data_IF_494118283702
#
_entry.id   IF_494118283702
#
_cell.length_a   1.000
_cell.length_b   1.000
_cell.length_c   1.000
_cell.angle_alpha   90.00
_cell.angle_beta   90.00
_cell.angle_gamma   90.00
#
_symmetry.space_group_name_H-M   'P 1'
#
loop_
_entity.id
_entity.type
_entity.pdbx_description
1 polymer ?
#
# COMPACT_ATOMS: atom_id res chain seq x y z
N UNK A 1 6.76 21.91 6.86
CA UNK A 1 5.85 21.79 5.37
C UNK A 1 5.31 20.71 5.58
N UNK A 2 4.40 19.97 5.27
CA UNK A 2 3.36 19.25 5.21
C UNK A 2 4.09 18.30 3.99
N UNK A 3 4.58 16.76 5.13
CA UNK A 3 5.36 15.89 4.77
C UNK A 3 4.25 14.17 5.05
N UNK A 4 4.15 13.97 3.68
CA UNK A 4 3.92 12.61 3.63
C UNK A 4 4.53 11.13 4.28
N UNK A 5 3.96 10.39 4.73
CA UNK A 5 4.76 9.31 5.16
C UNK A 5 3.69 7.83 5.28
N UNK A 6 4.53 7.32 4.22
CA UNK A 6 3.80 6.30 3.16
C UNK A 6 4.68 4.85 3.76
N UNK A 7 4.44 4.18 4.54
CA UNK A 7 4.50 2.76 4.99
C UNK A 7 3.70 1.97 4.59
N UNK A 8 4.67 0.58 4.22
CA UNK A 8 4.44 -0.66 3.77
C UNK A 8 3.64 -1.69 4.44
N UNK A 9 3.45 -2.80 4.50
CA UNK A 9 3.05 -4.33 5.28
C UNK A 9 3.38 -4.19 6.27
N UNK A 10 2.64 -4.23 7.33
CA UNK A 10 3.29 -4.26 8.62
C UNK A 10 3.43 -5.76 9.04
N UNK A 11 2.20 -6.39 8.94
CA UNK A 11 2.09 -7.78 9.15
C UNK A 11 2.26 -8.01 10.74
N UNK A 12 1.89 -7.48 11.45
CA UNK A 12 1.52 -7.95 13.20
C UNK A 12 2.74 -7.35 13.36
N UNK A 13 3.66 -6.60 13.32
CA UNK A 13 5.31 -6.10 13.93
C UNK A 13 4.84 -4.47 14.35
N UNK A 14 4.42 -4.69 15.79
CA UNK A 14 4.31 -3.36 16.04
C UNK A 14 5.33 -2.28 16.89
N UNK A 15 6.65 -3.46 17.16
CA UNK A 15 7.87 -2.75 17.31
C UNK A 15 8.41 -1.58 16.17
N UNK A 16 8.44 -3.05 14.87
CA UNK A 16 8.68 -2.04 13.65
C UNK A 16 8.14 -1.08 13.48
N UNK A 17 6.69 -0.86 13.39
CA UNK A 17 5.98 0.11 13.32
C UNK A 17 5.77 1.25 13.92
N UNK A 18 6.06 1.03 15.13
CA UNK A 18 6.25 2.64 16.68
C UNK A 18 7.70 3.04 16.25
N UNK A 19 9.01 2.37 16.24
CA UNK A 19 10.61 2.33 15.53
C UNK A 19 10.14 3.36 14.63
N UNK A 20 9.72 3.32 13.46
CA UNK A 20 9.94 4.23 12.31
C UNK A 20 8.48 5.52 12.40
N UNK A 21 7.55 5.21 13.34
CA UNK A 21 6.73 6.76 13.57
C UNK A 21 6.82 7.39 15.00
N UNK A 22 7.53 6.71 15.97
CA UNK A 22 7.78 7.47 16.48
C UNK A 22 8.76 8.81 16.54
N UNK A 23 9.38 8.77 16.04
CA UNK A 23 10.14 10.58 15.83
C UNK A 23 9.43 11.39 14.74
N UNK A 24 8.26 10.93 14.63
CA UNK A 24 7.30 11.47 13.50
C UNK A 24 6.46 12.05 14.38
N UNK A 25 5.77 11.74 15.26
CA UNK A 25 4.34 11.31 16.37
C UNK A 25 3.84 13.09 16.70
N UNK A 26 4.97 13.57 17.35
CA UNK A 26 4.92 15.49 17.34
C UNK A 26 5.03 16.73 16.16
N UNK A 27 5.09 15.91 14.93
CA UNK A 27 5.45 16.59 14.18
C UNK A 27 4.37 16.77 13.71
N UNK A 28 3.08 18.41 13.51
CA UNK A 28 1.52 18.34 13.18
C UNK A 28 1.68 18.63 11.88
N UNK A 29 2.66 18.79 10.96
CA UNK A 29 3.02 18.62 9.30
C UNK A 29 2.68 17.32 9.09
N UNK A 30 3.18 16.56 10.06
CA UNK A 30 3.33 15.13 9.05
C UNK A 30 1.49 14.24 9.19
N UNK A 31 2.00 13.91 7.82
CA UNK A 31 0.77 12.28 7.52
C UNK A 31 1.02 11.16 7.14
N UNK A 32 0.12 9.86 7.54
CA UNK A 32 0.51 9.11 7.72
C UNK A 32 -0.53 8.17 6.59
N UNK A 33 0.06 7.76 5.12
CA UNK A 33 -0.69 6.46 4.80
C UNK A 33 -0.24 5.39 5.04
N UNK A 34 -1.00 4.23 5.59
CA UNK A 34 -0.70 2.97 6.00
C UNK A 34 -1.29 2.08 4.79
N UNK A 35 -0.94 1.31 3.93
CA UNK A 35 -1.35 1.25 2.70
C UNK A 35 -1.69 -0.74 2.61
N UNK A 36 -2.07 -1.11 4.02
CA UNK A 36 -3.25 -2.44 4.64
C UNK A 36 -2.08 -3.37 5.03
N UNK A 37 -2.64 -4.69 5.22
CA UNK A 37 -1.76 -5.52 5.73
C UNK A 37 -1.11 -5.40 7.06
N UNK A 38 -1.99 -4.48 8.16
CA UNK A 38 -1.61 -4.19 9.18
C UNK A 38 -1.27 -5.79 10.37
N UNK A 39 -2.18 -6.39 9.88
CA UNK A 39 -2.44 -8.17 10.93
C UNK A 39 -1.68 -8.97 10.00
N UNK A 40 -1.74 -9.98 11.04
CA UNK A 40 -1.30 -11.26 10.39
C UNK A 40 0.12 -11.88 10.28
N UNK A 41 0.96 -12.51 9.98
CA UNK A 41 2.41 -12.94 9.63
C UNK A 41 3.27 -12.63 11.40
N UNK A 42 2.90 -11.68 11.94
CA UNK A 42 3.62 -11.16 12.65
C UNK A 42 3.24 -11.51 14.04
N UNK A 43 4.54 -11.48 15.13
CA UNK A 43 4.14 -11.68 16.42
C UNK A 43 2.73 -11.00 17.52
N UNK A 44 1.90 -10.08 16.65
CA UNK A 44 1.14 -9.36 17.78
C UNK A 44 0.29 -8.19 16.83
N UNK A 45 -0.52 -8.79 16.16
CA UNK A 45 -1.54 -8.26 15.63
C UNK A 45 -2.44 -7.11 16.39
N UNK A 46 -2.74 -7.50 17.67
CA UNK A 46 -3.64 -6.73 18.55
C UNK A 46 -2.70 -5.46 18.84
N UNK A 47 -1.39 -5.27 18.91
CA UNK A 47 -1.08 -4.31 19.16
C UNK A 47 -0.27 -3.53 18.15
N UNK A 48 -0.79 -4.12 16.97
CA UNK A 48 -0.58 -3.09 15.81
C UNK A 48 -2.10 -2.34 15.80
N UNK A 49 -2.71 -2.81 15.51
CA UNK A 49 -3.86 -2.31 15.65
C UNK A 49 -4.61 -1.25 16.88
N UNK A 50 -4.01 -1.97 18.08
CA UNK A 50 -4.10 -0.71 19.11
C UNK A 50 -3.06 0.59 19.39
N UNK A 51 -2.21 0.49 18.25
CA UNK A 51 -1.11 1.70 17.91
C UNK A 51 -1.86 2.29 17.02
N UNK A 52 -2.84 1.89 16.05
CA UNK A 52 -3.53 2.17 14.67
C UNK A 52 -4.68 3.00 15.52
N UNK A 53 -5.38 2.49 16.48
CA UNK A 53 -6.54 3.08 17.22
C UNK A 53 -6.77 4.60 17.27
N UNK A 54 -5.35 4.66 18.21
CA UNK A 54 -4.79 5.75 18.99
C UNK A 54 -4.37 7.11 18.24
N UNK A 55 -3.95 6.52 16.91
CA UNK A 55 -3.87 7.82 16.59
C UNK A 55 -4.78 8.58 15.50
N UNK A 56 -4.77 10.41 15.89
CA UNK A 56 -5.52 11.27 15.72
C UNK A 56 -6.30 11.39 14.27
N UNK A 57 -7.81 11.45 14.15
CA UNK A 57 -8.17 11.32 13.14
C UNK A 57 -7.63 12.64 12.16
N UNK A 58 -7.17 12.72 10.77
CA UNK A 58 -7.06 12.96 9.90
C UNK A 58 -5.63 13.37 9.56
N UNK A 59 -4.74 12.53 10.59
CA UNK A 59 -3.13 12.33 11.01
C UNK A 59 -2.70 10.87 10.42
N UNK A 60 -3.71 9.78 9.90
CA UNK A 60 -3.60 9.07 10.09
C UNK A 60 -4.55 8.18 8.91
N UNK A 61 -3.99 7.90 7.88
CA UNK A 61 -5.24 7.39 6.68
C UNK A 61 -5.04 5.68 6.86
N UNK A 62 -5.58 4.83 6.72
CA UNK A 62 -5.57 3.50 6.77
C UNK A 62 -6.26 2.90 5.85
N UNK A 63 -5.55 2.24 4.77
CA UNK A 63 -5.80 1.15 3.33
C UNK A 63 -6.09 0.02 4.00
N UNK A 64 -6.72 -0.62 3.55
CA UNK A 64 -7.30 -2.12 3.66
C UNK A 64 -6.11 -2.98 2.83
N UNK A 65 -5.44 -3.93 2.95
CA UNK A 65 -5.22 -4.41 2.79
C UNK A 65 -5.96 -6.55 2.59
N UNK A 66 -5.25 -7.25 1.97
CA UNK A 66 -5.68 -8.58 1.75
C UNK A 66 -6.04 -9.17 2.71
N UNK A 67 -5.02 -8.97 3.78
CA UNK A 67 -5.27 -9.60 5.38
C UNK A 67 -6.50 -9.15 5.87
N UNK A 68 -6.67 -7.62 5.59
CA UNK A 68 -8.00 -7.41 6.46
C UNK A 68 -9.66 -7.49 5.64
N UNK A 69 -9.47 -7.83 4.40
CA UNK A 69 -10.02 -8.09 3.52
C UNK A 69 -11.38 -9.04 3.99
N UNK A 70 -10.54 -10.23 4.36
CA UNK A 70 -11.40 -11.51 5.13
C UNK A 70 -12.41 -11.08 5.97
N UNK A 71 -11.94 -10.01 7.04
CA UNK A 71 -13.17 -9.31 7.56
C UNK A 71 -14.33 -8.57 7.81
N UNK A 72 -13.96 -8.45 6.19
CA UNK A 72 -14.95 -6.64 5.90
C UNK A 72 -15.62 -7.39 4.44
N UNK A 73 -16.13 -8.51 3.81
CA UNK A 73 -16.81 -9.19 3.09
C UNK A 73 -15.72 -9.81 2.16
N UNK A 74 -14.68 -10.20 2.11
CA UNK A 74 -13.82 -10.61 1.45
C UNK A 74 -13.86 -12.24 1.71
N UNK A 75 -12.86 -13.15 1.00
CA UNK A 75 -13.05 -14.21 1.12
C UNK A 75 -11.78 -14.77 2.14
N UNK A 76 -12.11 -15.74 2.61
CA UNK A 76 -11.04 -16.64 4.31
C UNK A 76 -9.87 -17.08 3.67
N UNK A 77 -8.73 -16.32 3.60
CA UNK A 77 -7.58 -17.35 3.09
C UNK A 77 -6.78 -17.18 3.57
N UNK A 78 -6.64 -17.00 5.29
CA UNK A 78 -5.17 -16.88 5.81
C UNK A 78 -5.64 -17.86 6.98
N UNK A 79 -4.89 -18.83 7.22
CA UNK A 79 -5.32 -19.82 7.94
C UNK A 79 -5.47 -19.41 9.57
N UNK A 80 -4.73 -18.67 9.78
CA UNK A 80 -5.00 -17.86 11.24
C UNK A 80 -5.88 -17.26 11.69
N UNK A 81 -7.41 -17.09 12.02
CA UNK A 81 -7.93 -16.39 12.17
C UNK A 81 -7.58 -15.13 13.60
N UNK A 82 -7.61 -13.74 13.79
CA UNK A 82 -7.85 -12.60 14.56
C UNK A 82 -8.73 -13.02 15.74
N UNK A 83 -8.47 -12.75 16.99
CA UNK A 83 -8.89 -12.80 17.91
C UNK A 83 -10.36 -11.77 17.70
N UNK A 84 -11.35 -12.09 18.30
CA UNK A 84 -12.76 -11.39 17.99
C UNK A 84 -12.95 -10.05 18.13
N UNK A 85 -12.30 -9.62 19.34
CA UNK A 85 -12.41 -8.41 19.58
C UNK A 85 -11.49 -7.35 18.53
N UNK A 86 -10.11 -7.97 17.92
CA UNK A 86 -9.62 -7.75 16.25
C UNK A 86 -10.19 -7.45 15.50
N UNK A 87 -11.60 -8.68 15.12
CA UNK A 87 -11.76 -8.84 13.66
C UNK A 87 -12.97 -8.07 13.92
N UNK A 88 -13.88 -7.53 14.65
CA UNK A 88 -14.77 -6.73 15.10
C UNK A 88 -14.10 -5.02 15.10
N UNK A 89 -13.11 -5.02 15.39
CA UNK A 89 -12.00 -3.67 15.24
C UNK A 89 -12.16 -3.14 13.61
N UNK A 90 -11.67 -4.33 13.06
CA UNK A 90 -11.76 -4.23 11.42
C UNK A 90 -12.87 -4.06 10.97
N UNK A 91 -13.76 -4.64 11.32
CA UNK A 91 -15.21 -4.35 10.66
C UNK A 91 -15.49 -2.68 10.40
N UNK A 92 -15.83 -2.51 12.09
CA UNK A 92 -15.60 -1.31 12.76
C UNK A 92 -15.10 -0.09 11.66
N UNK A 93 -13.98 0.26 11.67
CA UNK A 93 -13.06 0.69 10.79
C UNK A 93 -13.37 0.93 9.53
N UNK A 94 -14.14 -0.61 8.89
CA UNK A 94 -14.51 -0.44 7.85
C UNK A 94 -16.03 0.58 7.59
N UNK A 95 -17.12 -0.25 8.36
CA UNK A 95 -17.75 0.57 8.33
C UNK A 95 -17.93 2.05 8.46
N UNK A 96 -17.25 2.83 9.29
CA UNK A 96 -16.81 4.03 10.09
C UNK A 96 -15.89 4.54 8.79
N UNK A 97 -15.73 4.07 8.06
CA UNK A 97 -14.67 4.94 6.82
C UNK A 97 -13.67 4.87 7.04
N UNK A 98 -13.02 4.83 8.18
CA UNK A 98 -11.42 5.12 9.35
C UNK A 98 -10.58 3.90 8.03
N UNK A 99 -11.30 3.00 6.93
CA UNK A 99 -10.14 1.98 6.63
C UNK A 99 -11.08 2.31 5.08
N UNK A 100 -9.90 2.87 4.61
CA UNK A 100 -10.20 3.25 2.80
C UNK A 100 -9.62 1.98 1.89
N UNK A 101 -10.02 2.18 0.99
CA UNK A 101 -9.23 1.12 -0.43
C UNK A 101 -7.62 2.24 -1.08
N UNK A 102 -8.16 3.13 -1.18
CA UNK A 102 -7.08 3.80 -1.52
C UNK A 102 -6.99 5.20 -1.47
N UNK A 103 -5.64 5.74 -2.08
CA UNK A 103 -5.47 7.44 -1.02
C UNK A 103 -4.98 7.86 -2.24
N UNK A 104 -4.51 9.27 -2.95
CA UNK A 104 -3.96 10.08 -3.53
C UNK A 104 -2.85 11.32 -3.09
N UNK A 105 -1.93 11.49 -3.55
CA UNK A 105 -1.10 12.12 -3.07
C UNK A 105 -0.70 13.00 -3.90
N UNK A 106 -0.28 14.11 -3.69
CA UNK A 106 0.66 15.02 -4.88
C UNK A 106 1.46 15.92 -4.51
N UNK A 107 3.14 15.46 -4.97
CA UNK A 107 4.13 16.24 -4.53
C UNK A 107 3.77 17.41 -5.16
N UNK A 108 5.41 18.27 -4.11
CA UNK A 108 5.90 19.67 -4.68
C UNK A 108 5.92 19.72 -5.94
N UNK A 109 6.38 19.30 -6.93
CA UNK A 109 6.53 19.37 -8.31
C UNK A 109 5.59 18.80 -9.16
N UNK A 110 3.93 18.42 -8.32
CA UNK A 110 3.07 18.07 -9.41
C UNK A 110 2.98 16.63 -9.71
N UNK A 111 3.73 15.93 -9.12
CA UNK A 111 3.35 14.75 -10.09
C UNK A 111 2.35 13.79 -8.92
N UNK A 112 1.40 13.36 -9.36
CA UNK A 112 0.68 12.61 -8.70
C UNK A 112 0.83 10.93 -8.64
N UNK A 113 0.59 10.72 -7.46
CA UNK A 113 0.44 8.87 -7.17
C UNK A 113 -0.54 9.01 -6.56
N UNK A 114 -1.34 7.54 -6.84
CA UNK A 114 -2.49 6.66 -6.44
C UNK A 114 -1.34 5.43 -5.63
N UNK A 115 -2.16 5.30 -4.38
CA UNK A 115 -1.60 4.68 -3.03
C UNK A 115 -2.69 3.91 -3.03
N UNK A 116 -2.48 2.46 -3.42
CA UNK A 116 -3.03 1.21 -3.02
C UNK A 116 -2.25 0.01 -1.81
N UNK A 117 -2.97 -0.67 -1.56
CA UNK A 117 -2.46 -2.19 -1.19
C UNK A 117 -1.72 -2.86 -2.33
N UNK A 118 -2.03 -3.21 -3.38
CA UNK A 118 -1.32 -4.04 -4.52
C UNK A 118 -1.09 -3.30 -5.30
N UNK A 119 -2.15 -2.10 -5.88
CA UNK A 119 -1.50 -1.48 -7.23
C UNK A 119 -3.13 -1.64 -7.80
N UNK A 120 -3.17 -0.96 -9.09
CA UNK A 120 -3.65 -0.61 -10.51
C UNK A 120 -3.83 -1.18 -11.01
N UNK A 121 -4.20 -2.59 -11.25
CA UNK A 121 -3.72 -3.26 -12.84
C UNK A 121 -4.17 -2.41 -13.97
N UNK A 122 -4.43 -2.60 -15.21
CA UNK A 122 -4.85 -1.99 -16.55
C UNK A 122 -6.27 -2.58 -16.23
N UNK A 123 -6.71 -4.07 -16.16
CA UNK A 123 -8.39 -4.25 -16.67
C UNK A 123 -8.73 -3.09 -15.31
N UNK A 124 -8.17 -3.50 -13.95
CA UNK A 124 -8.84 -2.41 -13.01
C UNK A 124 -8.94 -1.28 -13.28
N UNK A 125 -8.00 -0.35 -14.43
CA UNK A 125 -8.16 0.85 -14.48
C UNK A 125 -9.35 1.25 -15.61
N UNK A 126 -9.58 0.21 -16.52
CA UNK A 126 -10.46 0.46 -17.47
C UNK A 126 -11.90 0.06 -16.57
N UNK A 127 -11.98 -1.21 -16.31
CA UNK A 127 -13.33 -1.19 -15.40
C UNK A 127 -13.47 -0.17 -14.33
N UNK A 128 -12.85 1.08 -14.28
CA UNK A 128 -12.78 2.41 -13.70
C UNK A 128 -13.00 3.80 -14.40
N UNK A 129 -13.09 2.74 -15.59
CA UNK A 129 -13.68 3.94 -16.88
C UNK A 129 -12.65 4.97 -16.89
N UNK A 130 -10.94 4.51 -16.77
CA UNK A 130 -10.27 4.93 -17.33
C UNK A 130 -9.79 6.42 -16.72
N UNK A 131 -9.53 6.36 -15.37
CA UNK A 131 -9.27 7.92 -14.89
C UNK A 131 -8.28 8.24 -15.06
N UNK A 132 -8.20 9.70 -15.37
CA UNK A 132 -6.83 10.09 -15.56
C UNK A 132 -5.78 10.78 -14.70
N UNK A 133 -6.58 10.52 -13.71
CA UNK A 133 -6.07 11.59 -12.19
C UNK A 133 -5.67 10.64 -11.15
N UNK A 134 -4.72 10.61 -10.20
CA UNK A 134 -5.04 9.92 -9.16
C UNK A 134 -5.67 9.92 -8.17
N UNK A 135 -6.28 10.62 -8.41
CA UNK A 135 -7.30 11.49 -7.07
C UNK A 135 -8.54 10.84 -7.81
N UNK A 136 -9.31 10.54 -8.77
CA UNK A 136 -10.43 10.42 -9.06
C UNK A 136 -10.48 8.65 -9.24
N UNK A 137 -9.16 8.36 -9.79
CA UNK A 137 -8.87 6.93 -9.22
C UNK A 137 -9.23 6.52 -7.82
N UNK A 138 -8.61 6.95 -7.06
CA UNK A 138 -8.99 6.72 -5.78
C UNK A 138 -10.47 7.16 -5.21
N UNK A 139 -11.03 8.15 -5.54
CA UNK A 139 -12.19 8.36 -5.54
C UNK A 139 -13.45 6.91 -5.78
N UNK A 140 -12.87 7.07 -6.58
CA UNK A 140 -13.73 5.37 -7.47
C UNK A 140 -13.83 4.38 -6.82
N UNK A 141 -11.95 4.09 -6.42
CA UNK A 141 -11.90 3.17 -5.46
C UNK A 141 -12.91 2.76 -4.64
N UNK A 142 -12.84 3.99 -3.56
CA UNK A 142 -13.00 4.15 -2.66
C UNK A 142 -14.55 4.06 -2.23
N UNK A 143 -15.34 4.02 -3.52
CA UNK A 143 -16.86 3.59 -3.53
C UNK A 143 -16.95 2.28 -3.14
N UNK A 144 -15.76 1.61 -2.92
CA UNK A 144 -15.90 -0.14 -2.98
C UNK A 144 -16.59 -0.76 -3.59
N UNK A 145 -16.00 -0.54 -5.40
CA UNK A 145 -16.81 -1.46 -6.29
C UNK A 145 -16.47 -2.78 -6.21
N UNK A 146 -17.33 -3.87 -5.61
CA UNK A 146 -17.21 -5.02 -4.90
C UNK A 146 -16.58 -6.24 -6.19
N UNK A 147 -16.96 -6.27 -7.06
CA UNK A 147 -16.53 -6.87 -8.67
C UNK A 147 -14.92 -6.69 -8.70
N UNK A 148 -14.49 -5.71 -8.64
CA UNK A 148 -12.81 -5.31 -8.68
C UNK A 148 -12.52 -5.73 -7.50
N UNK A 149 -13.07 -4.99 -6.16
CA UNK A 149 -11.97 -5.05 -4.78
C UNK A 149 -11.52 -6.35 -4.16
N UNK A 150 -12.72 -7.52 -4.48
CA UNK A 150 -12.33 -8.69 -4.34
C UNK A 150 -11.51 -9.41 -5.26
N UNK A 151 -11.41 -9.47 -6.45
CA UNK A 151 -10.58 -9.96 -7.56
C UNK A 151 -9.45 -10.29 -7.32
N UNK A 152 -8.35 -11.67 -7.93
CA UNK A 152 -7.03 -12.07 -7.85
C UNK A 152 -6.21 -11.57 -8.30
N UNK A 153 -6.56 -10.03 -8.81
CA UNK A 153 -5.99 -8.91 -9.74
C UNK A 153 -6.20 -7.81 -9.35
N UNK A 154 -7.09 -7.40 -8.40
CA UNK A 154 -7.65 -6.36 -8.10
C UNK A 154 -6.75 -5.45 -7.39
N UNK A 155 -7.01 -4.33 -6.49
CA UNK A 155 -6.18 -3.01 -5.88
C UNK A 155 -5.44 -3.95 -4.70
N UNK A 156 -6.10 -5.32 -4.17
CA UNK A 156 -5.69 -6.03 -2.85
C UNK A 156 -4.85 -7.22 -3.39
N UNK A 157 -4.72 -7.42 -4.13
CA UNK A 157 -4.16 -9.15 -4.88
C UNK A 157 -3.56 -9.12 -5.88
N UNK A 158 -3.40 -7.84 -6.86
CA UNK A 158 -1.85 -7.84 -7.60
C UNK A 158 -0.94 -7.88 -7.44
N UNK A 159 -0.34 -8.93 -8.19
CA UNK A 159 1.18 -9.39 -7.95
C UNK A 159 2.35 -8.53 -8.67
N UNK A 160 2.71 -7.70 -7.82
CA UNK A 160 4.53 -7.01 -8.41
C UNK A 160 4.85 -7.72 -9.62
N UNK A 161 5.37 -6.95 -11.04
CA UNK A 161 5.80 -7.73 -12.16
C UNK A 161 4.63 -8.45 -12.88
N UNK A 162 4.30 -9.96 -13.01
CA UNK A 162 3.51 -10.15 -13.41
C UNK A 162 2.05 -9.42 -13.70
N UNK A 163 1.27 -9.22 -12.81
CA UNK A 163 -0.16 -9.20 -12.43
C UNK A 163 -0.31 -7.75 -12.30
N UNK A 164 1.01 -6.65 -12.01
CA UNK A 164 0.82 -5.28 -12.35
C UNK A 164 1.65 -4.63 -13.43
N UNK A 165 2.99 -4.95 -13.57
CA UNK A 165 4.14 -4.30 -14.45
C UNK A 165 4.07 -4.57 -15.71
N UNK A 166 4.20 -5.51 -15.73
CA UNK A 166 3.75 -6.38 -17.29
C UNK A 166 2.89 -5.75 -18.10
N UNK A 167 1.93 -5.79 -17.42
CA UNK A 167 0.28 -5.40 -17.95
C UNK A 167 0.54 -3.86 -18.53
N UNK A 168 1.23 -2.89 -18.00
CA UNK A 168 1.01 -1.73 -17.94
C UNK A 168 2.25 -1.45 -18.87
N UNK A 169 3.39 -2.06 -18.95
CA UNK A 169 4.70 -1.91 -20.08
C UNK A 169 4.29 -2.95 -21.56
N UNK A 170 2.77 -3.22 -21.42
CA UNK A 170 2.36 -3.32 -22.86
C UNK A 170 0.60 -2.92 -23.06
N UNK A 171 0.51 -2.16 -22.09
CA UNK A 171 -0.42 -1.25 -22.38
C UNK A 171 -0.45 0.13 -24.11
N UNK A 172 -1.77 -0.23 -24.56
CA UNK A 172 -1.67 0.55 -25.51
C UNK A 172 -1.63 2.20 -25.23
N UNK A 173 -2.24 2.19 -23.98
CA UNK A 173 -2.53 3.68 -23.45
C UNK A 173 -1.44 3.50 -22.01
N UNK A 174 -0.54 4.38 -21.99
CA UNK A 174 0.06 4.75 -20.90
C UNK A 174 -0.23 4.60 -19.62
N UNK A 175 0.68 4.85 -18.62
CA UNK A 175 -0.08 4.78 -17.32
C UNK A 175 -0.36 6.55 -16.90
N UNK A 176 -1.85 6.84 -16.80
CA UNK A 176 -1.94 8.10 -15.97
C UNK A 176 -1.25 8.91 -14.92
N UNK A 177 -0.71 8.36 -14.47
CA UNK A 177 -0.14 8.48 -13.32
C UNK A 177 0.62 7.80 -12.29
N UNK A 178 1.61 7.75 -11.70
CA UNK A 178 2.51 7.09 -10.87
C UNK A 178 1.23 6.25 -9.82
N UNK A 179 2.07 5.63 -9.14
CA UNK A 179 1.70 4.65 -8.20
C UNK A 179 2.66 4.23 -7.15
N UNK A 180 1.67 4.21 -6.01
CA UNK A 180 2.28 3.41 -4.74
C UNK A 180 2.41 2.04 -4.26
N UNK A 181 2.38 1.31 -3.73
CA UNK A 181 2.12 0.51 -3.44
C UNK A 181 2.58 -0.90 -2.60
N UNK A 182 2.23 -1.58 -1.60
CA UNK A 182 2.83 -2.70 -1.10
C UNK A 182 2.53 -3.92 -1.50
N UNK A 183 2.04 -5.33 -0.82
CA UNK A 183 1.72 -6.43 -0.86
C UNK A 183 2.78 -7.58 -1.62
N UNK A 184 3.53 -7.00 -2.49
CA UNK A 184 4.73 -7.99 -2.71
C UNK A 184 5.73 -6.94 -3.87
N UNK A 185 6.52 -7.59 -3.81
CA UNK A 185 7.95 -6.59 -4.88
C UNK A 185 8.71 -7.95 -5.79
N UNK A 186 8.98 -7.22 -6.47
CA UNK A 186 9.90 -7.82 -7.67
C UNK A 186 11.83 -7.94 -7.45
N UNK A 187 12.27 -8.11 -5.78
CA UNK A 187 13.75 -8.49 -5.55
C UNK A 187 13.37 -9.17 -4.14
N UNK A 188 14.32 -10.29 -3.93
CA UNK A 188 14.58 -10.53 -2.45
C UNK A 188 15.27 -9.96 -1.63
N UNK A 189 14.98 -8.93 -0.77
CA UNK A 189 15.20 -8.48 -0.06
C UNK A 189 16.43 -9.03 1.11
N UNK A 190 16.06 -10.58 1.68
CA UNK A 190 16.66 -11.14 1.85
C UNK A 190 18.30 -11.73 1.11
N UNK A 191 17.97 -12.04 -0.14
CA UNK A 191 18.45 -12.34 -0.78
C UNK A 191 19.96 -11.43 -1.63
N UNK A 192 19.40 -10.42 -1.48
CA UNK A 192 19.47 -9.26 -3.12
C UNK A 192 19.67 -9.52 -3.98
N UNK A 193 18.18 -10.15 -4.36
CA UNK A 193 18.46 -10.76 -5.77
C UNK A 193 17.01 -10.38 -6.72
N UNK A 194 17.33 -10.66 -8.33
CA UNK A 194 15.54 -9.76 -8.74
C UNK A 194 14.88 -11.28 -8.66
N UNK A 195 14.04 -10.59 -8.50
CA UNK A 195 12.38 -11.98 -8.88
C UNK A 195 11.83 -11.51 -9.89
N UNK A 196 12.18 -11.13 -10.99
CA UNK A 196 11.26 -10.39 -12.41
C UNK A 196 12.35 -10.36 -13.51
N UNK A 197 11.40 -10.61 -14.38
CA UNK A 197 12.08 -10.59 -16.15
C UNK A 197 12.87 -9.19 -16.38
N UNK A 198 13.97 -9.56 -17.51
CA UNK A 198 14.79 -8.92 -17.38
C UNK A 198 13.85 -7.65 -17.73
N UNK A 199 13.32 -7.36 -18.41
CA UNK A 199 12.48 -6.12 -19.15
C UNK A 199 12.35 -4.74 -18.01
N UNK A 200 11.38 -5.90 -17.12
CA UNK A 200 11.21 -4.99 -15.80
C UNK A 200 12.82 -4.32 -15.33
N UNK A 201 13.55 -5.55 -14.60
CA UNK A 201 14.62 -5.21 -13.94
C UNK A 201 14.93 -3.93 -14.74
N UNK A 202 15.54 -3.94 -16.08
CA UNK A 202 15.85 -3.08 -16.56
C UNK A 202 15.43 -1.53 -16.42
N UNK A 203 14.16 -1.32 -15.86
CA UNK A 203 13.71 -0.57 -16.09
C UNK A 203 13.21 -0.12 -14.11
N UNK A 204 14.17 -1.10 -13.45
CA UNK A 204 13.98 -0.78 -12.34
C UNK A 204 15.23 -0.75 -11.45
N UNK A 205 14.58 0.38 -10.49
CA UNK A 205 15.68 0.20 -9.28
C UNK A 205 15.50 -0.19 -8.14
N UNK A 206 16.31 -0.21 -6.94
CA UNK A 206 15.91 -1.01 -5.69
C UNK A 206 17.32 -0.17 -4.83
N UNK A 207 16.18 0.35 -3.52
CA UNK A 207 17.02 0.14 -2.05
C UNK A 207 17.22 -0.31 -1.14
N UNK A 208 17.99 -1.56 -1.03
CA UNK A 208 18.09 -2.75 -0.32
C UNK A 208 18.11 -2.45 1.24
N UNK A 209 18.13 -1.47 1.54
CA UNK A 209 18.35 -0.74 3.07
C UNK A 209 16.49 -0.64 3.14
N UNK A 210 16.08 0.52 2.86
CA UNK A 210 14.85 1.37 2.51
C UNK A 210 14.24 0.12 2.71
N UNK A 211 14.28 -0.96 1.49
CA UNK A 211 13.18 -1.85 0.71
C UNK A 211 12.52 -1.53 -0.26
N UNK A 212 12.79 -0.62 -0.61
CA UNK A 212 12.21 0.21 -1.67
C UNK A 212 12.48 -0.39 -3.31
N UNK A 213 11.33 -0.82 -4.06
CA UNK A 213 11.59 -0.47 -5.59
C UNK A 213 10.80 0.61 -6.48
N UNK A 214 11.41 1.25 -7.71
CA UNK A 214 11.18 1.86 -8.12
C UNK A 214 11.14 1.58 -9.47
N UNK A 215 10.08 1.38 -10.42
CA UNK A 215 10.11 0.64 -11.37
C UNK A 215 9.26 1.62 -12.63
N UNK A 216 10.05 2.14 -13.71
CA UNK A 216 9.52 3.40 -14.20
C UNK A 216 9.06 2.76 -15.65
N UNK A 217 7.66 3.56 -16.32
CA UNK A 217 7.27 2.95 -17.49
C UNK A 217 6.85 4.41 -18.26
N UNK A 218 7.44 4.77 -19.37
CA UNK A 218 7.16 6.24 -19.94
C UNK A 218 7.37 7.14 -18.49
N UNK A 219 6.35 8.22 -18.88
CA UNK A 219 6.42 9.08 -17.54
C UNK A 219 5.88 8.79 -16.09
N UNK A 220 5.31 8.01 -15.63
CA UNK A 220 4.81 7.42 -14.98
C UNK A 220 5.54 6.28 -14.07
N UNK A 221 5.44 6.30 -12.86
CA UNK A 221 6.47 4.62 -12.30
C UNK A 221 5.63 3.95 -11.16
N UNK A 222 5.95 3.11 -10.71
CA UNK A 222 5.53 2.01 -9.64
C UNK A 222 6.54 2.58 -8.60
N UNK A 223 6.19 2.93 -6.97
CA UNK A 223 7.34 2.56 -6.14
C UNK A 223 6.36 1.59 -5.37
N UNK A 224 7.78 0.35 -5.20
CA UNK A 224 6.93 -0.59 -4.21
C UNK A 224 7.59 -0.94 -2.99
N UNK A 225 6.90 -0.41 -2.03
CA UNK A 225 7.17 -0.13 -0.52
C UNK A 225 7.04 -1.51 0.55
N UNK A 226 6.71 -2.43 -0.08
CA UNK A 226 6.36 -3.73 1.07
C UNK A 226 7.92 -4.58 1.62
N UNK A 227 7.97 -4.18 2.77
CA UNK A 227 9.06 -4.41 3.71
C UNK A 227 9.64 -5.90 3.55
N UNK A 228 8.43 -6.90 3.51
CA UNK A 228 8.77 -8.33 3.90
C UNK A 228 8.97 -8.46 5.13
N UNK A 229 8.20 -7.95 6.35
CA UNK A 229 8.93 -7.96 7.80
C UNK A 229 8.87 -9.60 8.16
N UNK A 230 7.91 -10.40 7.41
CA UNK A 230 7.50 -12.06 7.61
C UNK A 230 7.45 -12.01 9.43
N UNK A 231 7.89 -13.18 9.91
CA UNK A 231 7.41 -13.28 11.69
C UNK A 231 8.20 -12.72 12.47
N UNK A 232 8.45 -11.57 12.37
CA UNK A 232 10.23 -10.99 13.18
C UNK A 232 10.41 -9.95 12.85
N UNK A 233 10.02 -9.00 11.62
CA UNK A 233 10.41 -8.00 11.44
C UNK A 233 11.57 -7.91 10.51
N UNK A 234 11.77 -6.53 9.86
CA UNK A 234 12.71 -6.53 8.80
C UNK A 234 13.83 -5.95 9.46
N UNK A 235 15.17 -6.59 9.50
CA UNK A 235 16.54 -5.79 10.03
C UNK A 235 16.69 -4.28 9.88
N UNK A 236 16.57 -4.36 8.35
CA UNK A 236 16.42 -2.50 8.04
C UNK A 236 15.45 -2.62 7.20
N UNK A 237 14.69 -1.74 7.07
CA UNK A 237 13.61 -0.70 6.26
C UNK A 237 13.38 0.76 6.61
N UNK A 238 12.61 1.50 5.70
CA UNK A 238 12.10 2.41 6.25
C UNK A 238 10.75 3.03 5.40
N UNK A 239 9.89 4.12 6.13
CA UNK A 239 9.06 4.50 5.20
C UNK A 239 9.27 4.85 4.14
N UNK A 240 8.71 5.55 2.69
CA UNK A 240 8.76 6.32 1.81
C UNK A 240 8.26 7.77 2.69
N UNK A 241 9.00 8.74 2.20
CA UNK A 241 8.86 9.82 2.42
C UNK A 241 8.81 11.03 1.46
N UNK A 242 7.28 11.63 0.96
CA UNK A 242 7.07 13.15 0.55
C UNK A 242 7.01 14.10 1.02
N UNK A 243 8.18 15.06 0.54
CA UNK A 243 8.12 15.83 1.23
C UNK A 243 7.29 16.93 0.45
N UNK A 244 6.75 17.96 1.34
CA UNK A 244 5.88 19.07 0.28
C UNK A 244 4.78 18.50 -0.37
N UNK A 245 4.49 17.44 0.13
CA UNK A 245 2.94 16.73 -0.52
C UNK A 245 1.86 16.88 0.13
N UNK A 246 1.23 16.93 -0.91
CA UNK A 246 -0.31 17.28 -0.32
C UNK A 246 -1.26 16.00 -0.50
N UNK A 247 -2.08 15.30 0.35
CA UNK A 247 -3.21 14.63 0.29
C UNK A 247 -4.28 14.89 -0.51
N UNK A 248 -4.77 14.36 -1.40
CA UNK A 248 -6.08 14.66 -2.33
C UNK A 248 -7.08 13.60 -2.08
N UNK A 249 -7.08 13.16 -1.83
CA UNK A 249 -8.12 11.67 -1.26
C UNK A 249 -7.77 10.92 -0.44
#
# INVERSE_FOLDING_TARGET
>A
MAKIVVIGDVGGCPAELSKVIAPMLDDPDVRVIQVGDLVDRGPDSSGVLAFVEQQPPGRWTQLIGNHESQYVGGDSFWPHRLAEDDARLLEEWWLKERMRVAAAVRTADGEEYLVTHAGLTVDAWRELDEPVTAATAADLLNTRPDNLLWRDHGPLWAEAGPGLYEPWLHATQPMPFSQIHGHSTIVSYRRQTWMCGERIRQRSTVDWTARHTVTRLGAAHFVGIDPKHGTVGAPTWAPLILDGATLLS
#
